data_IF_876054234436
#
_entry.id   IF_876054234436
#
_cell.length_a   1.000
_cell.length_b   1.000
_cell.length_c   1.000
_cell.angle_alpha   90.00
_cell.angle_beta   90.00
_cell.angle_gamma   90.00
#
_symmetry.space_group_name_H-M   'P 1'
#
loop_
_entity.id
_entity.type
_entity.pdbx_description
1 polymer ?
#
# COMPACT_ATOMS: atom_id res chain seq x y z
N UNK A 1 10.93 -40.07 20.23
CA UNK A 1 11.24 -39.97 18.55
C UNK A 1 10.32 -39.16 17.83
N UNK A 2 9.43 -39.52 17.67
CA UNK A 2 8.17 -38.58 16.28
C UNK A 2 8.33 -37.50 16.43
N UNK A 3 8.12 -36.80 17.86
CA UNK A 3 7.52 -35.63 18.45
C UNK A 3 9.11 -34.85 17.87
N UNK A 4 9.86 -35.08 17.72
CA UNK A 4 11.41 -34.38 17.56
C UNK A 4 11.67 -34.52 16.46
N UNK A 5 11.47 -35.40 15.48
CA UNK A 5 11.88 -35.41 14.06
C UNK A 5 10.38 -34.65 13.63
N UNK A 6 9.16 -34.59 14.15
CA UNK A 6 8.62 -33.45 13.74
C UNK A 6 8.86 -31.71 13.90
N UNK A 7 9.43 -32.08 15.08
CA UNK A 7 10.14 -30.34 15.24
C UNK A 7 10.97 -29.95 14.10
N UNK A 8 11.92 -30.93 14.40
CA UNK A 8 13.15 -31.07 13.51
C UNK A 8 12.94 -30.45 11.90
N UNK A 9 12.33 -31.32 11.52
CA UNK A 9 11.20 -30.98 9.93
C UNK A 9 10.49 -29.35 9.95
N UNK A 10 9.75 -28.88 11.43
CA UNK A 10 9.09 -28.32 10.57
C UNK A 10 10.46 -26.71 11.10
N UNK A 11 11.13 -26.54 11.91
CA UNK A 11 12.48 -25.98 11.73
C UNK A 11 13.16 -25.86 10.88
N UNK A 12 13.29 -26.90 9.59
CA UNK A 12 13.69 -26.80 8.62
C UNK A 12 13.24 -26.11 7.79
N UNK A 13 11.41 -26.05 7.34
CA UNK A 13 10.92 -25.42 6.66
C UNK A 13 10.65 -24.22 6.73
N UNK A 14 10.55 -23.84 8.38
CA UNK A 14 10.41 -22.81 8.63
C UNK A 14 12.02 -21.78 8.68
N UNK A 15 13.17 -22.23 8.74
CA UNK A 15 14.60 -21.77 7.99
C UNK A 15 13.91 -21.61 6.38
N UNK A 16 13.86 -22.42 6.06
CA UNK A 16 13.50 -22.06 4.41
C UNK A 16 12.46 -21.05 3.94
N UNK A 17 11.84 -20.85 4.56
CA UNK A 17 10.83 -19.78 4.54
C UNK A 17 11.57 -18.50 4.58
N UNK A 18 12.56 -18.42 5.97
CA UNK A 18 12.97 -17.36 5.89
C UNK A 18 14.16 -17.07 5.06
N UNK A 19 14.70 -18.51 4.64
CA UNK A 19 15.71 -17.65 3.83
C UNK A 19 14.86 -17.37 2.13
N UNK A 20 13.92 -17.82 1.48
CA UNK A 20 13.32 -17.20 0.78
C UNK A 20 12.39 -16.23 0.84
N UNK A 21 12.04 -15.62 2.00
CA UNK A 21 11.74 -14.27 2.20
C UNK A 21 13.04 -13.11 2.04
N UNK A 22 14.16 -13.92 3.07
CA UNK A 22 15.28 -13.05 2.70
C UNK A 22 15.25 -12.98 1.43
N UNK A 23 15.81 -13.71 -0.08
CA UNK A 23 15.60 -13.48 -1.33
C UNK A 23 14.66 -12.62 -2.23
N UNK A 24 13.76 -12.88 -1.61
CA UNK A 24 12.62 -11.85 -1.94
C UNK A 24 12.74 -10.82 -2.08
N UNK A 25 12.78 -10.23 -0.34
CA UNK A 25 12.76 -8.89 0.17
C UNK A 25 14.07 -8.52 -0.47
N UNK A 26 15.76 -8.97 -0.80
CA UNK A 26 16.54 -8.48 -1.15
C UNK A 26 16.50 -8.06 -2.90
N UNK A 27 15.57 -8.90 -3.73
CA UNK A 27 15.36 -8.74 -4.98
C UNK A 27 14.37 -7.62 -5.04
N UNK A 28 13.31 -7.35 -4.49
CA UNK A 28 11.83 -6.84 -4.44
C UNK A 28 11.70 -5.52 -3.46
N UNK A 29 12.99 -5.47 -2.49
CA UNK A 29 12.57 -3.86 -2.13
C UNK A 29 13.65 -3.06 -2.82
N UNK A 30 13.89 -1.41 -1.78
CA UNK A 30 14.61 -0.43 -2.19
C UNK A 30 16.24 -0.92 -1.82
N UNK A 31 16.37 -2.07 -1.70
CA UNK A 31 17.87 -2.62 -1.09
C UNK A 31 18.39 -3.10 -2.62
N UNK A 32 17.81 -3.90 -3.26
CA UNK A 32 17.97 -3.59 -4.91
C UNK A 32 18.39 -2.76 -5.71
N UNK A 33 19.88 -2.34 -6.06
CA UNK A 33 19.95 -0.90 -6.87
C UNK A 33 19.58 -1.28 -8.15
N UNK A 34 18.76 -2.57 -8.73
CA UNK A 34 18.01 -2.08 -9.78
C UNK A 34 17.07 -1.28 -9.79
N UNK A 35 16.67 0.06 -10.23
CA UNK A 35 15.48 1.18 -10.11
C UNK A 35 13.99 0.60 -11.12
N UNK A 36 13.66 -0.07 -10.65
CA UNK A 36 12.11 -0.38 -11.29
C UNK A 36 11.20 1.23 -11.46
N UNK A 37 10.14 1.51 -12.17
CA UNK A 37 9.32 2.30 -12.16
C UNK A 37 8.79 2.62 -10.78
N UNK A 38 8.09 1.34 -9.93
CA UNK A 38 7.80 1.36 -8.49
C UNK A 38 8.51 1.74 -7.89
N UNK A 39 10.10 1.79 -7.55
CA UNK A 39 10.88 1.93 -6.81
C UNK A 39 11.75 3.53 -6.95
N UNK A 40 11.68 4.01 -8.24
CA UNK A 40 12.03 4.94 -8.53
C UNK A 40 10.39 5.96 -8.21
N UNK A 41 8.99 5.59 -7.94
CA UNK A 41 7.98 6.10 -7.60
C UNK A 41 8.17 6.05 -6.02
N UNK A 42 8.80 5.22 -5.37
CA UNK A 42 8.84 4.69 -4.08
C UNK A 42 9.86 6.08 -3.59
N UNK A 43 10.74 6.59 -3.94
CA UNK A 43 11.99 7.40 -3.63
C UNK A 43 11.33 8.84 -3.79
N UNK A 44 10.82 9.12 -5.11
CA UNK A 44 9.96 10.26 -5.05
C UNK A 44 8.87 10.28 -3.83
N UNK A 45 8.34 9.49 -3.27
CA UNK A 45 7.65 9.40 -2.78
C UNK A 45 8.37 9.64 -1.02
N UNK A 46 9.16 8.76 -0.70
CA UNK A 46 9.87 9.20 0.39
C UNK A 46 11.09 10.40 0.57
N UNK A 47 10.92 11.34 -0.26
CA UNK A 47 11.45 12.49 -0.58
C UNK A 47 10.48 13.59 -0.21
N UNK A 48 9.60 13.49 -1.59
CA UNK A 48 7.94 14.17 -0.69
C UNK A 48 7.66 14.93 0.37
N UNK A 49 6.92 13.16 0.86
CA UNK A 49 6.88 13.35 2.28
C UNK A 49 7.81 13.60 3.24
N UNK A 50 8.63 13.65 3.25
CA UNK A 50 9.93 14.19 4.03
C UNK A 50 9.89 16.10 4.09
N UNK A 51 9.51 16.35 2.71
CA UNK A 51 8.81 18.03 2.94
C UNK A 51 7.90 18.39 3.17
N UNK A 52 6.95 17.51 2.81
CA UNK A 52 5.52 17.92 3.57
C UNK A 52 5.17 17.35 5.13
N UNK A 53 6.23 16.50 6.20
CA UNK A 53 6.17 16.49 7.12
C UNK A 53 7.16 17.89 7.93
N UNK A 54 7.81 18.62 6.70
CA UNK A 54 8.80 19.27 6.93
C UNK A 54 7.82 20.72 7.39
N UNK A 55 6.53 20.58 6.33
CA UNK A 55 5.76 21.91 6.23
C UNK A 55 4.70 21.70 7.51
N UNK A 56 4.38 20.33 8.31
CA UNK A 56 3.54 20.36 8.88
C UNK A 56 4.51 20.77 10.91
N UNK A 57 5.08 20.89 10.59
CA UNK A 57 5.48 21.42 11.74
C UNK A 57 5.35 23.07 12.45
N UNK A 58 5.18 23.45 13.69
CA UNK A 58 4.52 24.76 13.53
C UNK A 58 6.09 25.60 13.89
N UNK A 59 6.93 24.81 14.22
CA UNK A 59 8.52 25.55 14.34
C UNK A 59 8.79 26.36 13.20
N UNK A 60 9.22 27.57 13.25
CA UNK A 60 10.08 28.51 12.28
C UNK A 60 11.32 28.62 11.57
N UNK A 61 11.90 27.54 11.59
CA UNK A 61 12.95 27.10 11.47
C UNK A 61 12.98 26.76 9.46
N UNK A 62 13.96 27.49 9.08
CA UNK A 62 14.07 26.68 7.52
C UNK A 62 14.50 25.42 7.63
N UNK A 63 13.93 24.92 6.10
CA UNK A 63 13.32 23.54 5.81
C UNK A 63 13.80 23.18 4.14
N UNK A 64 13.94 21.66 4.32
CA UNK A 64 13.74 21.34 2.71
C UNK A 64 14.48 21.50 1.79
N UNK A 65 15.32 22.46 1.54
CA UNK A 65 16.20 23.31 0.62
C UNK A 65 16.77 22.19 -0.15
N UNK A 66 17.75 21.32 0.36
CA UNK A 66 18.44 19.90 -0.38
C UNK A 66 17.67 18.54 -0.84
N UNK A 67 16.71 18.39 -0.01
CA UNK A 67 15.47 17.29 0.08
C UNK A 67 14.72 17.66 -1.74
N UNK A 68 14.44 19.17 -2.05
CA UNK A 68 13.39 19.90 -2.67
C UNK A 68 14.70 19.93 -3.86
N UNK A 69 15.71 20.02 -4.15
CA UNK A 69 16.40 19.69 -5.29
C UNK A 69 17.01 18.14 -5.52
N UNK A 70 17.01 17.54 -4.33
CA UNK A 70 17.00 16.20 -4.77
C UNK A 70 15.37 15.41 -5.11
N UNK A 71 14.58 16.01 -4.54
CA UNK A 71 12.94 15.50 -5.23
C UNK A 71 12.92 15.68 -6.77
N UNK A 72 13.41 17.43 -7.25
CA UNK A 72 13.75 17.57 -8.54
C UNK A 72 14.48 16.44 -9.73
N UNK A 73 15.83 16.11 -9.13
CA UNK A 73 16.68 15.39 -10.01
C UNK A 73 16.28 13.85 -9.86
N UNK A 74 14.90 13.38 -8.75
CA UNK A 74 14.33 11.82 -9.06
C UNK A 74 13.30 12.11 -10.11
N UNK A 75 12.87 13.34 -9.85
CA UNK A 75 11.35 13.48 -11.00
C UNK A 75 11.88 13.84 -12.59
N UNK A 76 12.99 14.42 -12.50
CA UNK A 76 13.49 14.72 -13.98
C UNK A 76 13.85 13.14 -14.65
N UNK A 77 14.46 12.38 -13.73
CA UNK A 77 15.15 11.05 -14.54
C UNK A 77 13.65 10.28 -14.24
N UNK A 78 12.76 10.04 -13.32
CA UNK A 78 11.93 9.14 -13.66
C UNK A 78 11.19 9.61 -15.04
N UNK A 79 10.65 11.36 -15.00
CA UNK A 79 10.01 11.42 -16.17
C UNK A 79 10.64 11.04 -17.44
N UNK A 80 11.46 11.17 -17.51
CA UNK A 80 12.59 10.94 -18.81
C UNK A 80 12.41 9.72 -18.89
N UNK A 81 12.75 8.66 -17.83
CA UNK A 81 12.95 7.61 -18.14
C UNK A 81 11.26 6.40 -18.41
N UNK A 82 10.41 6.72 -17.40
CA UNK A 82 9.10 6.16 -17.51
C UNK A 82 7.81 7.09 -17.59
N UNK A 83 8.23 8.52 -18.04
CA UNK A 83 7.12 9.38 -17.92
C UNK A 83 6.52 9.67 -17.07
N UNK A 84 5.15 11.31 -17.03
CA UNK A 84 4.71 11.55 -16.43
C UNK A 84 3.98 10.75 -15.39
N UNK A 85 3.71 10.38 -14.10
CA UNK A 85 2.84 9.73 -13.24
C UNK A 85 1.73 10.83 -12.25
N UNK A 86 0.71 9.84 -11.64
CA UNK A 86 0.12 10.65 -10.46
C UNK A 86 1.15 11.06 -9.59
N UNK A 87 2.00 10.25 -9.21
CA UNK A 87 2.87 9.95 -8.06
C UNK A 87 4.10 11.33 -8.16
N UNK A 88 4.52 11.73 -9.60
CA UNK A 88 4.90 12.83 -10.40
C UNK A 88 3.89 13.90 -9.81
N UNK A 89 2.97 14.23 -10.30
CA UNK A 89 1.89 14.75 -9.80
C UNK A 89 1.81 15.70 -8.71
N UNK A 90 1.84 14.84 -7.90
CA UNK A 90 1.73 15.04 -6.17
C UNK A 90 2.98 15.82 -6.23
N UNK A 91 3.79 15.06 -6.73
CA UNK A 91 5.62 15.52 -6.05
C UNK A 91 5.43 17.17 -6.53
N UNK A 92 4.98 17.24 -7.85
CA UNK A 92 5.12 18.97 -8.38
C UNK A 92 4.48 19.50 -7.42
N UNK A 93 3.24 19.44 -7.29
CA UNK A 93 2.62 20.13 -6.21
C UNK A 93 3.33 20.21 -4.83
N UNK A 94 3.31 19.39 -4.60
CA UNK A 94 4.37 19.57 -2.87
C UNK A 94 5.48 20.38 -3.11
N UNK A 95 6.39 20.73 -3.93
CA UNK A 95 7.32 21.80 -4.50
C UNK A 95 6.55 22.91 -4.58
N UNK A 96 5.24 23.26 -5.27
CA UNK A 96 5.07 24.41 -5.40
C UNK A 96 4.33 24.92 -4.23
N UNK A 97 3.60 24.11 -3.25
CA UNK A 97 3.24 24.40 -1.80
C UNK A 97 4.24 24.62 -0.97
N UNK A 98 5.57 24.24 -1.17
CA UNK A 98 6.93 24.17 0.04
C UNK A 98 7.40 25.33 -0.53
N UNK A 99 7.29 26.09 -1.83
CA UNK A 99 7.68 27.37 -2.03
C UNK A 99 7.28 28.82 -1.68
N UNK A 100 6.29 28.24 -1.08
CA UNK A 100 4.90 29.06 -0.71
C UNK A 100 5.16 29.21 0.50
N UNK A 101 5.67 28.29 1.36
CA UNK A 101 6.25 28.17 2.91
C UNK A 101 7.36 29.40 2.88
N UNK A 102 6.98 30.87 4.51
CA UNK A 102 8.20 31.53 4.36
C UNK A 102 9.23 30.92 4.82
N UNK A 103 9.01 29.49 5.27
CA UNK A 103 10.65 28.81 6.01
C UNK A 103 10.93 27.76 5.15
N UNK A 104 10.62 27.79 3.67
CA UNK A 104 11.17 27.14 3.09
C UNK A 104 12.77 27.91 2.29
N UNK A 105 13.29 27.26 1.71
CA UNK A 105 15.03 27.56 1.26
C UNK A 105 14.89 28.70 1.12
N UNK A 106 16.01 29.34 2.14
CA UNK A 106 16.70 30.92 1.13
C UNK A 106 17.69 30.90 0.65
N UNK A 107 18.26 29.41 0.31
CA UNK A 107 19.14 29.79 -0.81
C UNK A 107 19.09 30.13 -2.28
N UNK A 108 19.49 30.53 -2.83
CA UNK A 108 18.87 31.58 -4.10
C UNK A 108 19.03 30.51 -5.45
N UNK A 109 19.90 29.67 -5.16
CA UNK A 109 20.40 28.28 -6.57
C UNK A 109 19.58 27.61 -6.29
N UNK A 110 19.35 27.23 -5.39
CA UNK A 110 17.80 26.16 -4.96
C UNK A 110 16.50 26.70 -5.32
N UNK A 111 15.97 27.85 -4.77
CA UNK A 111 15.23 28.56 -5.42
C UNK A 111 14.72 28.58 -6.86
N UNK A 112 15.91 29.16 -7.64
CA UNK A 112 15.50 29.28 -8.92
C UNK A 112 15.47 27.92 -9.21
N UNK A 113 16.21 27.00 -9.07
CA UNK A 113 16.12 25.68 -10.01
C UNK A 113 14.53 24.60 -9.43
N UNK A 114 14.08 25.03 -8.21
CA UNK A 114 12.78 24.39 -8.23
C UNK A 114 11.84 25.52 -9.35
N UNK A 115 11.74 27.07 -9.07
CA UNK A 115 11.12 27.43 -9.86
C UNK A 115 11.06 27.18 -11.68
N UNK A 116 12.61 27.02 -12.14
CA UNK A 116 12.57 26.80 -13.29
C UNK A 116 12.00 25.30 -13.62
N UNK A 117 12.27 24.68 -12.97
CA UNK A 117 11.45 23.18 -12.55
C UNK A 117 10.04 23.48 -13.07
N UNK A 118 9.33 23.93 -12.19
CA UNK A 118 7.92 24.36 -11.77
C UNK A 118 7.17 24.95 -13.20
N UNK A 119 8.21 25.73 -13.74
CA UNK A 119 7.75 26.88 -14.83
C UNK A 119 8.03 25.30 -16.09
N UNK A 120 9.06 24.67 -16.01
CA UNK A 120 9.13 23.80 -17.27
C UNK A 120 7.74 22.95 -17.08
N UNK A 121 7.10 22.39 -15.74
CA UNK A 121 5.89 21.49 -15.79
C UNK A 121 4.53 22.26 -15.41
N UNK A 122 4.41 23.38 -15.78
CA UNK A 122 2.95 24.00 -15.39
C UNK A 122 1.86 23.40 -15.98
N UNK A 123 2.26 23.11 -17.15
CA UNK A 123 1.34 22.22 -17.86
C UNK A 123 0.50 21.09 -16.75
N UNK A 124 1.49 20.34 -16.26
CA UNK A 124 1.24 18.97 -15.68
C UNK A 124 0.67 19.12 -14.04
N UNK A 125 0.90 20.59 -13.42
CA UNK A 125 -0.23 20.87 -12.46
C UNK A 125 -1.51 20.56 -12.29
N UNK A 126 -2.05 19.94 -11.38
CA UNK A 126 -3.25 20.01 -11.45
C UNK A 126 -3.88 20.76 -10.68
N UNK A 127 -5.27 21.65 -11.26
CA UNK A 127 -5.40 23.01 -10.50
C UNK A 127 -6.45 22.06 -8.85
N UNK A 128 -6.85 21.04 -8.86
CA UNK A 128 -7.30 20.47 -7.73
C UNK A 128 -5.77 20.12 -6.61
N UNK A 129 -6.04 20.68 -5.57
CA UNK A 129 -5.23 20.53 -4.50
C UNK A 129 -4.93 19.32 -3.73
N UNK A 130 -3.81 18.80 -5.02
CA UNK A 130 -3.05 17.16 -4.16
C UNK A 130 -1.81 17.30 -3.83
N UNK A 131 -1.77 17.21 -3.14
CA UNK A 131 -0.86 17.22 -2.18
C UNK A 131 -0.08 18.15 -0.88
N UNK A 132 0.87 18.61 -0.17
CA UNK A 132 1.10 19.60 0.87
C UNK A 132 0.71 19.13 2.32
N UNK A 133 0.11 20.26 2.90
CA UNK A 133 -0.46 19.76 4.52
C UNK A 133 -1.93 20.28 4.77
N UNK A 134 -2.52 19.35 5.14
CA UNK A 134 -3.81 19.70 5.71
C UNK A 134 -3.95 20.32 6.84
N UNK A 135 -4.63 21.45 7.12
CA UNK A 135 -5.28 22.27 8.08
C UNK A 135 -6.14 20.97 9.07
N UNK A 136 -5.75 20.69 10.05
CA UNK A 136 -6.78 19.77 10.97
C UNK A 136 -7.74 20.19 12.00
N UNK A 137 -8.83 20.55 12.10
CA UNK A 137 -9.53 20.86 13.42
C UNK A 137 -10.11 19.96 13.68
N UNK A 138 -10.81 20.03 15.52
CA UNK A 138 -11.13 19.36 16.02
C UNK A 138 -12.47 18.45 15.27
N UNK A 139 -12.57 16.83 15.63
CA UNK A 139 -13.45 15.81 14.58
C UNK A 139 -14.43 16.43 15.07
N UNK A 140 -15.98 16.61 14.64
CA UNK A 140 -17.00 16.88 14.81
C UNK A 140 -17.95 15.52 16.02
N UNK A 141 -18.63 16.23 16.42
CA UNK A 141 -19.02 14.85 17.54
C UNK A 141 -19.78 13.69 16.65
N UNK A 142 -19.59 12.88 17.58
CA UNK A 142 -19.92 11.50 17.01
C UNK A 142 -20.69 10.51 18.37
N UNK A 143 -21.96 10.14 17.54
CA UNK A 143 -22.79 9.11 18.40
C UNK A 143 -21.70 7.82 18.60
N UNK A 144 -21.27 7.89 19.87
CA UNK A 144 -20.16 6.74 20.17
C UNK A 144 -20.59 5.60 20.18
N UNK A 145 -22.29 5.54 20.92
CA UNK A 145 -23.25 3.86 20.83
C UNK A 145 -23.11 3.40 19.51
N UNK A 146 -23.27 4.37 18.53
CA UNK A 146 -23.63 4.06 17.06
C UNK A 146 -22.35 3.16 16.31
N UNK A 147 -21.21 4.02 16.93
CA UNK A 147 -20.14 3.33 16.58
C UNK A 147 -19.52 2.27 17.09
N UNK A 148 -19.93 1.86 18.38
CA UNK A 148 -19.28 0.84 18.99
C UNK A 148 -20.16 -0.46 18.49
N UNK A 149 -21.35 -0.40 18.39
CA UNK A 149 -22.17 -1.24 17.82
C UNK A 149 -22.20 -1.95 16.26
N UNK A 150 -21.50 -0.92 15.57
CA UNK A 150 -20.79 -1.14 14.14
C UNK A 150 -19.73 -1.69 14.57
N UNK A 151 -18.58 -1.28 14.98
CA UNK A 151 -17.56 -1.93 15.16
C UNK A 151 -17.79 -3.78 16.00
N UNK A 152 -19.01 -3.81 16.62
CA UNK A 152 -19.21 -4.82 17.45
C UNK A 152 -20.22 -5.65 16.90
N UNK A 153 -21.21 -5.55 15.96
CA UNK A 153 -21.84 -6.18 15.36
C UNK A 153 -20.74 -6.78 14.00
N UNK A 154 -19.69 -6.55 13.24
CA UNK A 154 -19.03 -7.53 12.28
C UNK A 154 -18.66 -8.42 13.00
N UNK A 155 -18.57 -9.43 12.59
CA UNK A 155 -18.31 -10.83 12.48
C UNK A 155 -17.92 -11.54 11.20
N UNK A 156 -17.15 -12.83 11.82
CA UNK A 156 -16.63 -13.83 10.54
C UNK A 156 -17.70 -14.32 9.98
N UNK A 157 -18.43 -14.10 8.65
CA UNK A 157 -19.68 -14.65 8.10
C UNK A 157 -19.00 -15.98 7.26
N UNK A 158 -19.35 -17.12 7.07
CA UNK A 158 -19.11 -18.31 6.45
C UNK A 158 -20.22 -19.09 5.58
N UNK A 159 -21.53 -18.07 5.48
CA UNK A 159 -22.28 -18.65 4.54
C UNK A 159 -22.97 -17.11 4.10
N UNK A 160 -23.09 -17.74 2.40
CA UNK A 160 -23.52 -16.45 1.75
C UNK A 160 -24.22 -16.66 1.05
N UNK A 161 -25.49 -16.01 0.55
CA UNK A 161 -26.68 -15.65 -0.61
C UNK A 161 -25.93 -15.66 -1.78
N UNK A 162 -26.48 -16.14 -2.79
CA UNK A 162 -26.80 -15.51 -4.24
C UNK A 162 -26.21 -14.41 -4.82
N UNK A 163 -26.68 -13.59 -3.63
CA UNK A 163 -26.95 -11.89 -4.13
C UNK A 163 -24.97 -11.20 -4.52
N UNK A 164 -25.09 -10.75 -5.77
CA UNK A 164 -24.04 -10.78 -5.93
C UNK A 164 -23.52 -9.49 -5.83
N UNK A 165 -21.69 -9.00 -5.11
CA UNK A 165 -21.26 -7.88 -4.79
C UNK A 165 -20.81 -7.34 -6.07
N UNK A 166 -21.52 -5.90 -5.84
CA UNK A 166 -21.09 -5.12 -7.21
C UNK A 166 -19.91 -4.48 -7.52
N UNK A 167 -19.47 -3.48 -8.72
CA UNK A 167 -18.39 -3.39 -8.43
C UNK A 167 -18.29 -1.66 -7.43
N UNK A 168 -19.32 -1.07 -7.42
CA UNK A 168 -19.82 0.08 -6.95
C UNK A 168 -19.59 0.21 -5.24
N UNK A 169 -19.82 -1.10 -4.92
CA UNK A 169 -19.63 -1.87 -3.24
C UNK A 169 -18.31 -1.76 -3.10
N UNK A 170 -17.58 -2.61 -4.20
CA UNK A 170 -16.44 -2.91 -3.78
C UNK A 170 -15.57 -1.15 -3.79
N UNK A 171 -15.99 -0.61 -4.67
CA UNK A 171 -15.29 0.58 -4.69
C UNK A 171 -15.62 1.12 -3.50
N UNK A 172 -16.60 1.52 -2.91
CA UNK A 172 -16.94 2.12 -1.67
C UNK A 172 -16.24 1.16 -0.82
N UNK A 173 -15.94 0.22 -0.45
CA UNK A 173 -15.22 -0.26 0.20
C UNK A 173 -13.31 0.03 -0.15
N UNK A 174 -12.91 0.26 -1.06
CA UNK A 174 -11.95 0.61 -1.35
C UNK A 174 -11.86 1.92 -1.34
N UNK A 175 -12.38 3.03 -0.89
CA UNK A 175 -12.78 4.24 -0.70
C UNK A 175 -12.64 4.46 1.10
N UNK A 176 -13.42 3.37 1.98
CA UNK A 176 -13.40 3.26 3.34
C UNK A 176 -11.54 2.61 3.35
N UNK A 177 -11.09 2.37 2.30
CA UNK A 177 -9.61 1.41 3.05
C UNK A 177 -8.61 2.11 2.66
N UNK A 178 -8.66 3.52 1.88
CA UNK A 178 -7.90 4.51 1.35
C UNK A 178 -7.88 5.27 2.58
N UNK A 179 -8.32 5.32 3.98
CA UNK A 179 -8.07 6.42 4.90
C UNK A 179 -6.85 5.02 5.52
N UNK A 180 -6.78 4.12 5.45
CA UNK A 180 -5.75 3.57 6.07
C UNK A 180 -4.37 3.82 6.25
N UNK A 181 -3.65 4.40 7.44
CA UNK A 181 -2.43 5.29 7.39
C UNK A 181 -1.10 3.93 7.20
N UNK A 182 -0.36 4.40 5.98
CA UNK A 182 0.56 3.19 5.35
C UNK A 182 2.36 4.62 6.08
N UNK A 183 3.42 3.57 6.54
CA UNK A 183 4.36 3.80 6.50
C UNK A 183 4.69 4.87 5.62
N UNK A 184 5.36 6.12 5.13
CA UNK A 184 5.43 7.26 4.56
C UNK A 184 3.99 7.69 4.17
N UNK A 185 3.28 7.40 3.80
CA UNK A 185 1.94 7.59 3.26
C UNK A 185 2.28 6.59 1.78
N UNK A 186 2.98 5.55 1.50
CA UNK A 186 3.05 4.97 0.66
C UNK A 186 2.06 4.50 -0.24
N UNK A 187 0.80 3.97 0.32
CA UNK A 187 0.14 3.78 -0.32
C UNK A 187 0.19 2.47 -0.94
N UNK A 188 0.91 1.31 -0.45
CA UNK A 188 1.61 0.47 -1.57
C UNK A 188 0.32 -0.85 -1.75
N UNK A 189 -0.82 -0.87 -1.54
CA UNK A 189 -1.76 -1.89 -1.48
C UNK A 189 -2.72 -1.43 -2.56
N UNK A 190 -3.13 -3.09 -3.06
CA UNK A 190 -4.07 -2.95 -3.99
C UNK A 190 -4.89 -4.20 -3.38
N UNK A 191 -6.01 -4.01 -4.16
CA UNK A 191 -7.21 -4.93 -4.23
C UNK A 191 -7.53 -5.66 -5.79
N UNK A 192 -7.64 -6.84 -5.29
CA UNK A 192 -7.83 -7.58 -6.17
C UNK A 192 -8.99 -8.72 -6.55
N UNK A 193 -9.68 -8.41 -7.01
CA UNK A 193 -11.28 -8.90 -7.00
C UNK A 193 -11.25 -10.46 -8.14
N UNK A 194 -11.65 -11.62 -7.56
CA UNK A 194 -11.77 -12.66 -8.66
C UNK A 194 -13.43 -12.94 -8.60
N UNK A 195 -14.25 -13.52 -9.41
CA UNK A 195 -15.29 -13.76 -9.99
C UNK A 195 -15.72 -15.25 -10.26
N UNK A 196 -14.33 -15.63 -10.72
CA UNK A 196 -14.91 -16.82 -11.77
C UNK A 196 -14.34 -18.14 -10.91
N UNK A 197 -15.58 -18.68 -10.73
CA UNK A 197 -15.46 -20.06 -9.92
C UNK A 197 -14.30 -20.88 -10.29
N UNK A 198 -13.26 -21.03 -11.29
CA UNK A 198 -12.64 -21.98 -11.69
C UNK A 198 -11.26 -21.44 -11.11
N UNK A 199 -11.25 -20.14 -11.41
CA UNK A 199 -10.13 -18.95 -10.35
C UNK A 199 -10.00 -19.24 -9.10
N UNK A 200 -11.52 -18.86 -8.15
CA UNK A 200 -11.21 -19.40 -7.04
C UNK A 200 -11.20 -20.13 -6.37
N UNK A 201 -11.39 -21.41 -7.52
CA UNK A 201 -11.24 -22.60 -6.51
C UNK A 201 -9.65 -23.40 -6.52
N UNK A 202 -9.27 -22.77 -7.74
CA UNK A 202 -7.80 -22.99 -8.02
C UNK A 202 -7.08 -22.03 -6.90
N UNK A 203 -7.00 -20.92 -6.27
CA UNK A 203 -6.78 -20.18 -5.77
C UNK A 203 -7.52 -20.85 -4.08
N UNK A 204 -7.91 -21.55 -4.03
CA UNK A 204 -8.52 -21.73 -2.29
C UNK A 204 -7.80 -23.34 -2.40
N UNK A 205 -7.56 -23.86 -3.52
CA UNK A 205 -7.17 -25.65 -3.19
C UNK A 205 -5.26 -25.32 -3.16
N UNK A 206 -4.54 -23.77 -3.17
CA UNK A 206 -3.15 -23.48 -3.34
C UNK A 206 -3.08 -23.13 -1.39
N UNK A 207 -4.56 -22.88 -0.83
CA UNK A 207 -4.58 -22.15 0.23
C UNK A 207 -5.13 -23.21 1.78
N UNK A 208 -4.61 -24.89 1.72
CA UNK A 208 -5.66 -25.58 2.35
C UNK A 208 -7.36 -26.15 1.72
N UNK A 209 -7.73 -25.77 0.43
CA UNK A 209 -8.41 -26.29 0.22
C UNK A 209 -9.71 -24.80 0.82
N UNK A 210 -10.85 -25.40 0.41
CA UNK A 210 -12.08 -24.33 1.31
C UNK A 210 -12.92 -24.40 2.41
N UNK A 211 -12.36 -25.72 3.17
CA UNK A 211 -12.39 -25.77 4.29
C UNK A 211 -13.81 -26.01 4.55
N UNK A 212 -14.43 -26.27 3.70
CA UNK A 212 -16.00 -26.54 3.44
C UNK A 212 -17.01 -25.20 4.18
N UNK A 213 -16.19 -23.97 3.57
CA UNK A 213 -17.13 -22.95 3.71
C UNK A 213 -16.34 -21.60 2.99
N UNK A 214 -15.77 -22.18 2.01
CA UNK A 214 -15.35 -21.07 1.39
C UNK A 214 -16.32 -21.53 -0.12
N UNK A 215 -16.89 -22.40 -0.22
CA UNK A 215 -17.12 -23.27 -1.40
C UNK A 215 -18.87 -22.11 -1.92
N UNK A 216 -19.32 -21.63 -1.61
CA UNK A 216 -20.20 -20.92 -1.24
C UNK A 216 -20.13 -19.23 -2.03
N UNK A 217 -18.98 -18.93 -1.36
CA UNK A 217 -18.55 -17.24 -1.57
C UNK A 217 -18.45 -16.80 -2.90
N UNK A 218 -19.35 -15.88 -3.30
CA UNK A 218 -19.48 -15.44 -4.94
C UNK A 218 -18.21 -14.62 -5.54
N UNK A 219 -17.07 -14.20 -4.33
CA UNK A 219 -16.21 -13.41 -4.98
C UNK A 219 -15.11 -13.65 -3.84
N UNK A 220 -13.91 -13.52 -4.07
CA UNK A 220 -12.87 -14.33 -3.85
C UNK A 220 -11.86 -12.57 -3.48
N UNK A 221 -11.01 -11.77 -2.62
CA UNK A 221 -10.75 -11.14 -2.78
C UNK A 221 -9.07 -11.08 -2.36
N UNK A 222 -8.21 -10.61 -2.88
CA UNK A 222 -6.55 -10.60 -2.87
C UNK A 222 -6.24 -9.38 -2.05
N UNK A 223 -5.63 -9.17 -1.10
CA UNK A 223 -4.93 -7.45 -0.69
C UNK A 223 -3.55 -7.75 -1.33
N UNK A 224 -2.93 -7.19 -1.84
CA UNK A 224 -1.30 -7.40 -2.02
C UNK A 224 -0.42 -6.53 -1.76
N UNK A 225 0.36 -5.94 -1.50
CA UNK A 225 1.15 -5.05 -0.94
C UNK A 225 2.44 -5.23 -1.61
N UNK A 226 2.97 -3.85 -2.83
CA UNK A 226 4.22 -3.52 -3.48
C UNK A 226 5.26 -3.53 -2.61
N UNK A 227 6.16 -4.55 -2.59
CA UNK A 227 7.21 -4.54 -1.80
C UNK A 227 8.84 -3.65 -2.54
N UNK A 228 8.56 -2.98 -3.61
CA UNK A 228 9.38 -1.92 -4.64
C UNK A 228 9.27 -0.76 -3.24
N UNK A 229 8.16 -1.03 -2.56
CA UNK A 229 8.19 0.67 -2.12
C UNK A 229 8.82 0.71 -0.61
N UNK A 230 9.12 -0.33 -0.12
CA UNK A 230 9.52 -0.50 1.11
C UNK A 230 11.50 -0.73 1.06
N UNK A 231 12.23 -0.48 2.44
CA UNK A 231 13.86 -0.43 1.99
C UNK A 231 14.22 -0.66 3.81
N UNK A 232 15.83 -0.76 3.47
CA UNK A 232 16.24 -1.53 4.83
C UNK A 232 15.74 -2.52 5.53
N UNK A 233 16.85 -2.82 6.20
CA UNK A 233 16.30 -4.38 7.64
C UNK A 233 15.52 -4.33 8.36
N UNK A 234 15.03 -2.96 8.55
CA UNK A 234 13.51 -2.49 9.44
C UNK A 234 12.16 -2.43 9.06
N UNK A 235 12.09 -2.15 7.81
CA UNK A 235 11.00 -2.36 7.11
C UNK A 235 10.38 -4.05 6.33
N UNK A 236 11.60 -4.46 6.44
CA UNK A 236 11.36 -6.40 5.96
C UNK A 236 10.01 -6.82 6.16
N UNK A 237 9.20 -6.06 6.83
CA UNK A 237 7.36 -6.90 7.62
C UNK A 237 6.26 -5.51 7.58
N UNK A 238 7.24 -3.93 7.23
CA UNK A 238 6.35 -2.98 6.72
C UNK A 238 5.36 -3.66 5.92
N UNK A 239 5.53 -4.41 4.49
CA UNK A 239 4.76 -4.29 3.53
C UNK A 239 3.08 -5.31 4.17
N UNK A 240 3.35 -6.32 5.05
CA UNK A 240 2.41 -6.82 5.71
C UNK A 240 1.45 -6.17 6.71
N UNK A 241 2.43 -5.50 7.48
CA UNK A 241 1.61 -4.80 8.50
C UNK A 241 0.90 -3.51 7.60
N UNK A 242 1.13 -3.11 6.79
CA UNK A 242 0.27 -1.66 5.82
C UNK A 242 -0.81 -2.55 5.13
N UNK A 243 -0.55 -4.19 4.40
CA UNK A 243 -1.60 -4.83 4.01
C UNK A 243 -2.75 -5.24 5.01
N UNK A 244 -2.17 -5.96 6.14
CA UNK A 244 -3.40 -6.21 7.12
C UNK A 244 -3.95 -5.05 7.58
N UNK A 245 -3.62 -3.63 7.67
CA UNK A 245 -4.61 -2.40 8.38
C UNK A 245 -5.33 -2.08 7.38
N UNK A 246 -5.12 -2.09 5.86
CA UNK A 246 -5.53 -1.78 4.58
C UNK A 246 -6.74 -3.03 4.79
N UNK A 247 -6.03 -4.26 4.48
CA UNK A 247 -7.51 -5.29 4.86
C UNK A 247 -8.65 -4.69 5.60
N UNK A 248 -7.83 -4.59 6.95
CA UNK A 248 -9.24 -4.60 7.95
C UNK A 248 -10.01 -3.26 7.78
N UNK A 249 -9.99 -2.28 7.57
CA UNK A 249 -10.51 -0.70 6.46
C UNK A 249 -11.57 -1.14 5.53
N UNK A 250 -11.10 -2.63 4.57
CA UNK A 250 -11.55 -2.79 3.73
C UNK A 250 -12.63 -3.69 4.42
N UNK A 251 -12.51 -4.63 4.66
CA UNK A 251 -13.39 -5.53 5.91
C UNK A 251 -14.46 -3.80 6.46
N UNK A 252 -14.29 -3.47 7.09
CA UNK A 252 -14.99 -2.58 7.62
C UNK A 252 -15.98 -1.73 6.36
N UNK A 253 -15.22 -1.34 5.39
CA UNK A 253 -15.80 -1.04 4.17
C UNK A 253 -17.02 -2.02 3.58
N UNK A 254 -16.56 -3.00 3.52
CA UNK A 254 -17.48 -4.32 2.97
C UNK A 254 -18.69 -4.17 3.96
N UNK A 255 -18.64 -3.64 5.58
CA UNK A 255 -19.37 -4.70 6.36
C UNK A 255 -20.32 -2.80 6.67
N UNK A 256 -19.86 -1.59 6.07
CA UNK A 256 -20.40 -0.69 6.18
C UNK A 256 -21.09 -1.02 4.75
N UNK A 257 -21.40 -1.82 3.84
CA UNK A 257 -21.90 -1.57 2.57
C UNK A 257 -22.97 -3.11 2.74
N UNK A 258 -22.92 -3.71 4.17
CA UNK A 258 -23.99 -4.85 4.79
C UNK A 258 -23.71 -6.04 3.60
N UNK A 259 -22.18 -6.29 3.51
CA UNK A 259 -21.51 -7.18 2.83
C UNK A 259 -20.98 -8.30 3.94
N UNK A 260 -21.32 -9.41 4.10
CA UNK A 260 -21.27 -10.54 4.44
C UNK A 260 -19.54 -10.92 4.22
N UNK A 261 -18.93 -11.15 5.07
CA UNK A 261 -16.96 -11.23 4.85
C UNK A 261 -16.34 -12.15 5.77
N UNK A 262 -15.19 -13.12 5.12
CA UNK A 262 -14.45 -13.95 6.32
C UNK A 262 -13.09 -13.59 6.03
N UNK A 263 -12.44 -13.57 7.21
CA UNK A 263 -10.59 -13.48 6.34
C UNK A 263 -10.12 -15.29 6.26
N UNK A 264 -9.54 -15.51 4.88
CA UNK A 264 -9.37 -17.07 5.14
C UNK A 264 -7.18 -16.72 5.42
N UNK A 265 -6.92 -17.74 6.34
CA UNK A 265 -5.73 -18.12 6.47
C UNK A 265 -4.80 -17.94 4.67
N UNK A 266 -4.09 -17.16 4.92
CA UNK A 266 -3.34 -17.39 4.14
C UNK A 266 -2.11 -18.00 4.18
N UNK A 267 -1.86 -19.17 3.78
CA UNK A 267 -0.46 -20.33 3.28
C UNK A 267 0.94 -19.24 3.22
N UNK A 268 1.45 -19.20 3.50
CA UNK A 268 3.03 -18.54 3.21
C UNK A 268 3.85 -19.95 3.19
N UNK A 269 3.94 -20.38 1.60
CA UNK A 269 4.94 -21.09 1.94
C UNK A 269 5.67 -20.30 0.42
N UNK A 270 7.08 -20.65 0.29
CA UNK A 270 7.93 -20.21 -1.14
C UNK A 270 6.97 -20.62 -2.07
N UNK A 271 6.93 -22.30 -2.22
CA UNK A 271 6.10 -22.57 -3.32
C UNK A 271 4.30 -22.09 -3.61
N UNK A 272 3.55 -22.65 -2.59
CA UNK A 272 2.48 -22.13 -2.82
C UNK A 272 2.59 -20.48 -3.24
N UNK A 273 2.99 -19.76 -2.61
CA UNK A 273 3.05 -17.94 -2.50
C UNK A 273 3.58 -17.90 -4.20
N UNK A 274 4.76 -18.89 -5.11
CA UNK A 274 4.68 -18.51 -5.96
C UNK A 274 4.52 -19.17 -7.09
N UNK A 275 3.36 -19.90 -6.16
CA UNK A 275 2.24 -21.07 -7.39
C UNK A 275 0.99 -19.85 -7.52
N UNK A 276 0.54 -19.35 -6.26
CA UNK A 276 -0.48 -18.44 -6.35
C UNK A 276 -0.37 -16.77 -6.98
N UNK A 277 0.89 -16.10 -6.91
CA UNK A 277 1.49 -15.64 -7.03
C UNK A 277 1.75 -14.97 -9.07
N UNK A 278 2.09 -16.65 -9.66
CA UNK A 278 2.55 -17.05 -10.81
C UNK A 278 0.97 -16.86 -11.79
N UNK A 279 -0.07 -17.18 -11.13
CA UNK A 279 -1.10 -17.56 -11.69
C UNK A 279 -2.37 -16.52 -11.74
N UNK A 280 -2.19 -15.72 -10.85
CA UNK A 280 -3.03 -14.63 -10.69
C UNK A 280 -3.00 -13.30 -10.82
N UNK A 281 -1.49 -12.87 -10.48
CA UNK A 281 -1.08 -11.52 -10.12
C UNK A 281 -0.64 -11.08 -11.19
N UNK A 282 0.23 -11.59 -12.04
CA UNK A 282 1.53 -11.31 -12.94
C UNK A 282 2.74 -10.77 -12.32
N UNK A 283 2.37 -9.82 -10.98
CA UNK A 283 3.09 -8.74 -10.43
C UNK A 283 3.94 -10.37 -9.41
N UNK A 284 5.18 -10.32 -10.01
CA UNK A 284 6.87 -10.68 -9.04
C UNK A 284 6.96 -10.17 -7.72
N UNK A 285 6.77 -8.93 -7.56
CA UNK A 285 7.18 -7.79 -6.46
C UNK A 285 6.15 -7.65 -5.57
N UNK A 286 5.07 -8.46 -5.53
CA UNK A 286 3.66 -8.34 -4.16
C UNK A 286 4.18 -9.31 -3.38
N UNK A 287 3.43 -8.74 -2.03
CA UNK A 287 2.92 -10.02 -1.07
C UNK A 287 1.84 -9.88 -0.93
N UNK A 288 0.97 -11.07 -0.93
CA UNK A 288 -0.82 -11.19 -0.88
C UNK A 288 -0.91 -11.54 0.84
N UNK A 289 -2.08 -10.98 0.74
CA UNK A 289 -2.60 -11.02 1.84
C UNK A 289 -4.21 -11.82 1.54
N UNK A 290 -5.05 -13.08 1.99
CA UNK A 290 -5.65 -13.16 0.96
C UNK A 290 -7.55 -13.12 2.14
N UNK A 291 -8.62 -12.78 1.45
CA UNK A 291 -9.59 -12.40 2.12
C UNK A 291 -10.58 -13.69 1.22
#
# INVERSE_FOLDING_TARGET
>A
MKKIIIQFVDSAKLLYCFFADFHFYIKHSLINPVITQDKSNAQIMLVMHALEKGMSFPSARIFGGEKAVRLIRLLDKHIEQYGLNKVCIVAINILAEYLKSPYATRDEESRNRICDFLEKNKKSMSSSRIGGTKKVSEPSCFDKKIIEEFYASRVSVREYSDDPVTDDEIREACRIASYTPSACNRQASRIHVFRDKNVIRKLLDNQLGTQGWCDNASVLICVTVNCNYFGGNYERYQALIDGGLYAMNFVMGLHLNHIASCFKMFIRGPLAERRNLKRLLRFPNVRCLLF
#
